data_IF_001541121198
#
_entry.id   IF_001541121198
#
_cell.length_a   1.000
_cell.length_b   1.000
_cell.length_c   1.000
_cell.angle_alpha   90.00
_cell.angle_beta   90.00
_cell.angle_gamma   90.00
#
_symmetry.space_group_name_H-M   'P 1'
#
loop_
_entity.id
_entity.type
_entity.pdbx_description
1 polymer ?
#
# COMPACT_ATOMS: atom_id res chain seq x y z
N UNK A 1 14.22 -20.43 -27.89
CA UNK A 1 14.80 -19.63 -27.25
C UNK A 1 14.66 -19.89 -25.81
N UNK A 2 15.86 -19.45 -24.83
CA UNK A 2 15.70 -19.65 -23.76
C UNK A 2 15.68 -18.08 -23.16
N UNK A 3 14.92 -17.99 -22.03
CA UNK A 3 15.33 -16.43 -20.58
C UNK A 3 15.81 -17.20 -19.69
N UNK A 4 16.68 -16.49 -19.67
CA UNK A 4 17.06 -16.67 -18.67
C UNK A 4 16.66 -15.01 -17.49
N UNK A 5 16.47 -16.07 -16.21
CA UNK A 5 15.78 -14.80 -15.40
C UNK A 5 16.52 -14.32 -13.88
N UNK A 6 16.98 -13.32 -14.18
CA UNK A 6 17.89 -13.18 -12.93
C UNK A 6 17.74 -11.90 -11.85
N UNK A 7 18.13 -11.53 -10.76
CA UNK A 7 17.73 -10.58 -9.81
C UNK A 7 19.19 -9.45 -9.92
N UNK A 8 18.85 -8.04 -10.36
CA UNK A 8 19.55 -7.37 -9.99
C UNK A 8 21.01 -7.40 -9.08
N UNK A 9 20.55 -7.64 -7.67
CA UNK A 9 21.79 -8.41 -7.29
C UNK A 9 23.03 -9.16 -7.30
N UNK A 10 22.49 -9.88 -8.29
CA UNK A 10 23.36 -10.99 -8.66
C UNK A 10 24.20 -11.01 -9.26
N UNK A 11 25.54 -11.38 -9.25
CA UNK A 11 26.87 -11.23 -9.92
C UNK A 11 26.48 -12.22 -11.42
N UNK A 12 26.21 -11.34 -12.25
CA UNK A 12 25.99 -11.82 -13.68
C UNK A 12 27.45 -11.39 -14.69
N UNK A 13 27.92 -12.70 -15.43
CA UNK A 13 28.51 -12.69 -16.34
C UNK A 13 27.92 -12.55 -17.37
N UNK A 14 27.86 -11.77 -18.70
CA UNK A 14 26.64 -12.04 -19.65
C UNK A 14 27.09 -11.08 -20.69
N UNK A 15 27.24 -11.48 -21.89
CA UNK A 15 27.91 -11.00 -23.42
C UNK A 15 26.82 -10.72 -24.11
N UNK A 16 25.81 -11.38 -23.93
CA UNK A 16 24.80 -11.54 -24.94
C UNK A 16 23.82 -10.26 -24.88
N UNK A 17 22.42 -10.03 -25.42
CA UNK A 17 21.38 -9.33 -25.24
C UNK A 17 20.93 -9.51 -23.87
N UNK A 18 20.76 -8.62 -23.15
CA UNK A 18 19.59 -8.56 -22.07
C UNK A 18 18.86 -7.15 -22.13
N UNK A 19 17.61 -7.19 -20.87
CA UNK A 19 16.88 -6.34 -20.62
C UNK A 19 16.40 -6.50 -19.27
N UNK A 20 16.46 -4.84 -18.75
CA UNK A 20 16.20 -4.79 -17.63
C UNK A 20 14.37 -4.41 -17.48
N UNK A 21 13.62 -5.30 -16.44
CA UNK A 21 12.53 -5.13 -16.05
C UNK A 21 12.08 -4.81 -14.21
N UNK A 22 11.68 -3.52 -14.14
CA UNK A 22 11.65 -3.19 -12.79
C UNK A 22 11.26 -1.69 -12.96
N UNK A 23 10.91 -0.48 -11.74
CA UNK A 23 10.75 0.54 -11.35
C UNK A 23 12.06 1.45 -10.56
N UNK A 24 13.42 0.56 -10.27
CA UNK A 24 14.55 1.27 -9.96
C UNK A 24 15.22 1.74 -10.47
N UNK A 25 15.45 2.86 -11.33
CA UNK A 25 16.49 3.62 -12.21
C UNK A 25 17.66 3.29 -11.54
N UNK A 26 18.09 3.26 -10.06
CA UNK A 26 19.92 2.82 -9.57
C UNK A 26 19.67 1.60 -9.32
N UNK A 27 18.75 0.73 -9.51
CA UNK A 27 19.05 -0.95 -9.75
C UNK A 27 19.48 -0.86 -11.31
N UNK A 28 19.04 -0.23 -11.96
CA UNK A 28 19.23 -0.26 -13.43
C UNK A 28 20.97 0.28 -13.64
N UNK A 29 21.40 0.99 -13.07
CA UNK A 29 22.84 1.68 -12.98
C UNK A 29 23.79 0.73 -12.53
N UNK A 30 23.18 -0.11 -11.57
CA UNK A 30 24.24 -1.07 -10.80
C UNK A 30 24.31 -2.46 -11.55
N UNK A 31 23.28 -2.48 -12.31
CA UNK A 31 23.33 -3.82 -13.51
C UNK A 31 23.50 -3.40 -14.85
N UNK A 32 24.13 -1.97 -15.18
CA UNK A 32 24.67 -2.15 -16.29
C UNK A 32 25.85 -1.87 -16.44
N UNK A 33 26.76 -1.10 -14.99
CA UNK A 33 27.87 -1.20 -14.44
C UNK A 33 28.72 -3.22 -14.39
N UNK A 34 27.72 -3.98 -14.55
CA UNK A 34 27.88 -5.18 -14.24
C UNK A 34 27.99 -6.13 -15.33
N UNK A 35 26.89 -5.58 -16.47
CA UNK A 35 26.74 -6.47 -17.48
C UNK A 35 27.62 -6.08 -18.94
N UNK A 36 28.44 -7.00 -19.85
CA UNK A 36 29.17 -6.03 -20.77
C UNK A 36 28.29 -6.25 -21.80
N UNK A 37 27.17 -7.14 -22.20
CA UNK A 37 26.07 -7.28 -23.04
C UNK A 37 25.37 -5.94 -23.15
N UNK A 38 24.85 -5.95 -24.77
CA UNK A 38 23.98 -5.10 -25.10
C UNK A 38 23.13 -4.96 -24.67
N UNK A 39 22.22 -3.92 -24.13
CA UNK A 39 20.76 -3.66 -23.40
C UNK A 39 20.11 -3.50 -24.27
N UNK A 40 18.59 -4.11 -24.18
CA UNK A 40 17.69 -3.52 -25.21
C UNK A 40 16.58 -2.87 -24.24
N UNK A 41 16.47 -1.45 -25.06
CA UNK A 41 15.79 -0.94 -24.31
C UNK A 41 14.59 -0.53 -24.19
N UNK A 42 13.51 -1.21 -22.95
CA UNK A 42 12.40 -1.46 -23.19
C UNK A 42 11.51 -0.42 -23.23
N UNK A 43 11.88 0.90 -23.13
CA UNK A 43 11.24 1.95 -23.30
C UNK A 43 10.66 2.84 -24.62
N UNK A 44 11.92 2.18 -25.84
CA UNK A 44 11.35 2.21 -26.82
C UNK A 44 9.83 1.78 -26.99
N UNK A 45 9.73 0.28 -26.42
CA UNK A 45 8.42 -0.18 -27.21
C UNK A 45 7.50 0.45 -25.43
N UNK A 46 7.89 0.66 -24.62
CA UNK A 46 6.67 1.09 -23.26
C UNK A 46 5.89 2.02 -23.45
N UNK A 47 6.52 3.30 -24.47
CA UNK A 47 5.36 4.17 -24.11
C UNK A 47 3.87 4.26 -25.76
N UNK A 48 4.89 3.01 -26.71
CA UNK A 48 2.82 2.63 -27.84
C UNK A 48 2.45 1.66 -26.87
N UNK A 49 2.78 0.76 -25.74
CA UNK A 49 2.29 -0.02 -25.09
C UNK A 49 1.62 0.51 -24.27
N UNK A 50 1.55 1.45 -23.55
CA UNK A 50 1.17 2.17 -22.66
C UNK A 50 -0.13 2.92 -23.10
N UNK A 51 0.14 3.63 -24.12
CA UNK A 51 -1.03 4.36 -25.13
C UNK A 51 -1.98 3.17 -25.48
N UNK A 52 -2.00 1.99 -25.31
CA UNK A 52 -3.12 0.88 -25.73
C UNK A 52 -3.49 0.63 -24.90
N UNK A 53 -2.67 0.27 -23.49
CA UNK A 53 -3.23 -0.77 -22.56
C UNK A 53 -3.58 0.05 -21.36
N UNK A 54 -3.76 1.66 -21.44
CA UNK A 54 -4.36 2.87 -20.30
C UNK A 54 -5.88 2.53 -20.53
N UNK A 55 -6.40 2.37 -21.47
CA UNK A 55 -7.65 2.06 -21.83
C UNK A 55 -8.58 1.26 -21.25
N UNK A 56 -7.92 0.17 -21.68
CA UNK A 56 -8.39 -1.25 -21.12
C UNK A 56 -8.01 -1.59 -19.74
N UNK A 57 -6.59 -0.93 -19.02
CA UNK A 57 -6.46 -0.95 -17.54
C UNK A 57 -7.87 0.11 -17.09
N UNK A 58 -8.37 0.97 -17.37
CA UNK A 58 -9.46 2.01 -16.79
C UNK A 58 -10.24 1.24 -16.42
N UNK A 59 -11.15 0.20 -17.86
CA UNK A 59 -12.32 -0.43 -18.00
C UNK A 59 -12.08 -1.21 -17.20
N UNK A 60 -11.22 -2.06 -16.77
CA UNK A 60 -10.73 -3.24 -16.05
C UNK A 60 -11.10 -2.95 -14.75
N UNK A 61 -10.24 -1.71 -14.57
CA UNK A 61 -10.88 -1.02 -12.69
C UNK A 61 -11.78 -0.45 -12.58
N UNK A 62 -12.59 -0.10 -13.41
CA UNK A 62 -13.93 0.54 -13.80
C UNK A 62 -14.62 -0.79 -13.11
N UNK A 63 -14.64 -1.89 -13.65
CA UNK A 63 -15.05 -3.17 -13.75
C UNK A 63 -14.71 -3.53 -12.32
N UNK A 64 -14.02 -3.57 -11.66
CA UNK A 64 -13.71 -4.43 -10.33
C UNK A 64 -14.49 -3.28 -9.72
N UNK A 65 -14.31 -1.89 -9.58
CA UNK A 65 -15.09 -1.10 -8.61
C UNK A 65 -16.22 -1.01 -8.99
N UNK A 66 -17.37 -1.12 -10.07
CA UNK A 66 -18.74 -1.74 -9.84
C UNK A 66 -18.69 -3.10 -9.27
N UNK A 67 -18.00 -4.14 -9.45
CA UNK A 67 -18.17 -5.39 -8.74
C UNK A 67 -18.21 -5.23 -6.91
N UNK A 68 -17.19 -4.40 -7.01
CA UNK A 68 -16.68 -4.57 -5.05
C UNK A 68 -17.23 -3.10 -4.42
N UNK A 69 -18.15 -2.26 -5.21
CA UNK A 69 -19.00 -0.78 -4.93
C UNK A 69 -18.92 -0.63 -3.45
N UNK A 70 -19.34 -2.03 -2.92
CA UNK A 70 -19.71 -2.06 -1.31
C UNK A 70 -18.82 -2.81 -0.56
N UNK A 71 -17.58 -3.01 -0.89
CA UNK A 71 -16.61 -3.36 -0.45
C UNK A 71 -15.32 -2.15 0.32
N UNK A 72 -15.17 -1.69 1.45
CA UNK A 72 -14.01 -0.72 2.20
C UNK A 72 -13.46 -1.48 1.74
N UNK A 73 -12.72 -2.60 1.78
CA UNK A 73 -11.16 -2.92 0.92
C UNK A 73 -10.76 -2.77 0.10
N UNK A 74 -11.98 -2.94 -0.97
CA UNK A 74 -11.44 -2.52 -2.65
C UNK A 74 -10.85 -1.08 -2.70
N UNK A 75 -12.17 -0.38 -1.61
CA UNK A 75 -11.46 1.24 -1.71
C UNK A 75 -10.15 1.82 -1.20
N UNK A 76 -9.74 0.50 -0.06
CA UNK A 76 -9.05 0.84 0.51
C UNK A 76 -7.13 0.26 -0.38
N UNK A 77 -7.50 0.18 -1.37
CA UNK A 77 -6.69 -0.52 -2.27
C UNK A 77 -6.07 0.78 -3.05
N UNK A 78 -4.58 0.94 -3.62
CA UNK A 78 -4.05 1.43 -4.44
C UNK A 78 -4.20 0.97 -5.99
N UNK A 79 -4.97 -0.16 -6.34
CA UNK A 79 -5.58 -0.02 -7.65
C UNK A 79 -7.31 0.83 -7.36
N UNK A 80 -7.95 0.89 -6.63
CA UNK A 80 -9.24 1.55 -6.40
C UNK A 80 -9.02 3.23 -6.79
N UNK A 81 -7.60 3.46 -6.05
CA UNK A 81 -7.66 4.63 -5.99
C UNK A 81 -6.70 5.56 -7.40
N UNK A 82 -6.47 4.75 -8.45
CA UNK A 82 -5.94 4.14 -9.63
C UNK A 82 -4.02 4.63 -9.21
N UNK A 83 -4.01 5.08 -7.98
CA UNK A 83 -2.74 6.05 -7.80
C UNK A 83 -1.24 5.12 -8.41
N UNK A 84 -0.49 5.16 -9.80
CA UNK A 84 0.03 4.46 -10.24
C UNK A 84 1.19 4.75 -9.20
N UNK A 85 1.53 5.99 -8.37
CA UNK A 85 2.75 6.03 -7.78
C UNK A 85 2.75 5.53 -6.66
N UNK A 86 1.95 4.87 -6.35
CA UNK A 86 1.60 3.34 -5.05
C UNK A 86 1.32 1.90 -5.69
N UNK A 87 1.22 2.12 -7.05
CA UNK A 87 1.59 0.61 -7.37
C UNK A 87 1.85 0.53 -8.98
N UNK A 88 2.46 -0.53 -8.79
CA UNK A 88 3.46 -0.65 -9.82
C UNK A 88 2.68 -1.65 -11.19
N UNK A 89 1.77 -1.85 -10.90
CA UNK A 89 0.84 -2.80 -11.57
C UNK A 89 0.28 -2.49 -13.12
N UNK A 90 -0.10 -1.58 -13.37
CA UNK A 90 -0.03 -1.03 -14.61
C UNK A 90 1.16 -0.99 -15.43
N UNK A 91 2.75 -0.21 -14.65
CA UNK A 91 4.15 -0.60 -15.37
C UNK A 91 4.67 -1.96 -15.63
N UNK A 92 3.99 -3.31 -15.15
CA UNK A 92 4.43 -4.41 -15.33
C UNK A 92 3.55 -4.92 -16.24
N UNK A 93 2.30 -4.67 -16.58
CA UNK A 93 1.27 -4.74 -17.36
C UNK A 93 2.20 -4.67 -18.75
N UNK A 94 2.15 -3.33 -19.09
CA UNK A 94 3.02 -2.47 -19.93
C UNK A 94 4.75 -3.51 -20.20
N UNK A 95 5.36 -3.53 -19.33
CA UNK A 95 6.31 -4.26 -19.00
C UNK A 95 6.55 -5.84 -19.98
N UNK A 96 6.13 -6.46 -19.49
CA UNK A 96 5.30 -8.01 -19.95
C UNK A 96 5.21 -7.60 -21.28
N UNK A 97 3.93 -6.59 -21.61
CA UNK A 97 3.27 -6.78 -23.43
C UNK A 97 4.40 -6.30 -23.97
N UNK A 98 5.45 -5.16 -23.52
CA UNK A 98 6.26 -5.01 -24.03
C UNK A 98 8.22 -5.87 -24.16
N UNK A 99 7.84 -6.80 -23.60
CA UNK A 99 8.91 -8.27 -23.89
C UNK A 99 8.13 -9.27 -24.43
N UNK A 100 6.99 -9.27 -24.80
CA UNK A 100 6.27 -10.16 -26.00
C UNK A 100 6.52 -9.55 -27.25
N UNK A 101 6.48 -7.96 -27.52
CA UNK A 101 6.76 -7.78 -29.07
C UNK A 101 8.58 -7.61 -28.88
N UNK A 102 9.51 -7.58 -28.03
CA UNK A 102 10.66 -7.58 -28.06
C UNK A 102 11.06 -9.00 -28.61
N UNK A 103 10.42 -10.18 -28.34
CA UNK A 103 10.39 -11.78 -28.29
C UNK A 103 9.96 -11.92 -29.84
N UNK A 104 9.16 -11.12 -29.90
CA UNK A 104 8.03 -11.63 -31.40
C UNK A 104 9.55 -10.92 -32.44
N UNK A 105 10.33 -10.19 -31.99
CA UNK A 105 11.56 -10.10 -33.58
C UNK A 105 12.81 -10.06 -32.78
N UNK A 106 12.83 -10.89 -31.97
CA UNK A 106 14.39 -11.61 -31.28
C UNK A 106 14.52 -12.89 -32.24
N UNK A 107 15.49 -12.49 -33.16
CA UNK A 107 16.45 -13.39 -33.52
C UNK A 107 17.33 -14.44 -32.95
N UNK A 108 17.74 -14.21 -31.12
CA UNK A 108 19.08 -14.89 -30.89
C UNK A 108 18.31 -16.15 -29.98
N UNK A 109 18.63 -17.60 -29.77
CA UNK A 109 18.69 -18.48 -28.92
C UNK A 109 18.58 -17.72 -27.40
N UNK A 110 18.88 -17.19 -26.63
CA UNK A 110 18.91 -16.40 -25.51
C UNK A 110 18.78 -14.90 -25.08
N UNK A 111 18.00 -14.21 -24.05
CA UNK A 111 18.16 -13.36 -23.69
C UNK A 111 18.04 -13.18 -22.12
N UNK A 112 18.83 -12.07 -21.58
CA UNK A 112 18.72 -12.57 -20.29
C UNK A 112 17.24 -11.22 -20.25
N UNK A 113 16.76 -11.66 -18.59
CA UNK A 113 15.95 -10.80 -17.98
C UNK A 113 16.27 -10.45 -16.79
N UNK A 114 16.73 -8.67 -16.53
CA UNK A 114 17.20 -8.74 -15.04
C UNK A 114 16.47 -7.88 -14.44
N UNK A 115 15.73 -8.37 -13.12
CA UNK A 115 14.30 -7.97 -12.33
C UNK A 115 14.57 -7.54 -11.51
N UNK A 116 14.03 -6.13 -10.54
CA UNK A 116 14.28 -5.88 -8.82
C UNK A 116 13.19 -6.34 -8.62
N UNK A 117 11.96 -6.89 -9.19
CA UNK A 117 10.85 -7.28 -8.46
C UNK A 117 10.39 -9.05 -8.63
N UNK A 118 10.26 -9.87 -7.57
CA UNK A 118 10.11 -11.21 -7.44
C UNK A 118 8.30 -11.02 -8.11
N UNK A 119 7.29 -10.09 -7.93
CA UNK A 119 6.48 -10.49 -8.39
C UNK A 119 6.04 -10.50 -10.24
N UNK A 120 7.19 -9.52 -10.46
CA UNK A 120 7.03 -9.50 -11.85
C UNK A 120 7.75 -10.63 -12.42
N UNK A 121 8.81 -10.74 -12.04
CA UNK A 121 9.84 -12.43 -12.29
C UNK A 121 8.84 -13.84 -12.32
N UNK A 122 7.85 -13.55 -11.39
CA UNK A 122 6.58 -14.55 -11.57
C UNK A 122 5.50 -14.78 -12.25
N UNK A 123 5.64 -13.18 -12.79
CA UNK A 123 4.01 -12.89 -14.03
C UNK A 123 4.97 -13.38 -14.93
N UNK A 124 5.83 -12.74 -15.59
CA UNK A 124 7.27 -13.50 -16.86
C UNK A 124 7.03 -14.91 -16.95
N UNK A 125 7.34 -15.97 -15.99
CA UNK A 125 7.47 -17.03 -15.93
C UNK A 125 6.25 -17.68 -15.95
N UNK A 126 4.47 -17.32 -15.93
CA UNK A 126 3.06 -17.27 -16.33
C UNK A 126 2.89 -17.22 -17.26
N UNK A 127 3.49 -16.05 -17.88
CA UNK A 127 2.96 -15.75 -19.45
C UNK A 127 3.93 -16.11 -20.47
N UNK A 128 4.98 -16.58 -19.87
CA UNK A 128 6.17 -17.14 -20.97
C UNK A 128 6.05 -18.20 -21.35
N UNK A 129 5.03 -19.20 -21.01
CA UNK A 129 5.32 -20.70 -20.77
C UNK A 129 5.46 -21.52 -22.16
N UNK A 130 5.87 -20.80 -23.24
CA UNK A 130 6.56 -21.29 -24.01
C UNK A 130 7.70 -21.33 -25.02
N UNK A 131 8.23 -20.73 -23.69
CA UNK A 131 9.65 -20.74 -23.82
C UNK A 131 10.43 -21.41 -22.32
N UNK A 132 11.77 -21.64 -22.58
CA UNK A 132 12.34 -22.23 -21.72
C UNK A 132 13.07 -21.12 -20.66
N UNK A 133 12.50 -21.35 -19.91
CA UNK A 133 12.78 -20.26 -18.32
C UNK A 133 13.63 -20.98 -17.66
N UNK A 134 15.18 -19.96 -17.44
CA UNK A 134 16.26 -20.49 -16.25
C UNK A 134 16.21 -19.51 -15.66
N UNK A 135 15.59 -19.59 -14.03
CA UNK A 135 16.03 -19.33 -12.96
C UNK A 135 17.08 -19.35 -12.25
N UNK A 136 17.78 -18.90 -11.80
CA UNK A 136 18.88 -18.97 -10.39
C UNK A 136 18.15 -19.49 -9.47
N UNK A 137 18.91 -20.35 -8.90
CA UNK A 137 18.88 -20.79 -7.41
C UNK A 137 18.69 -19.93 -5.76
N UNK A 138 18.90 -18.58 -6.74
CA UNK A 138 19.07 -17.56 -5.69
C UNK A 138 17.40 -17.15 -5.76
N UNK A 139 16.88 -17.24 -6.68
CA UNK A 139 15.34 -17.16 -6.69
C UNK A 139 14.53 -17.87 -5.75
N UNK A 140 14.54 -18.79 -5.97
CA UNK A 140 13.71 -19.72 -5.12
C UNK A 140 14.21 -19.84 -3.85
N UNK A 141 15.57 -19.79 -2.81
CA UNK A 141 15.64 -18.86 -1.84
C UNK A 141 15.25 -17.69 -1.45
N UNK A 142 15.42 -16.59 -1.81
CA UNK A 142 14.56 -15.28 -2.09
C UNK A 142 13.59 -15.26 -1.76
N UNK A 143 12.77 -15.93 -2.91
CA UNK A 143 11.46 -16.35 -2.74
C UNK A 143 10.95 -16.54 -1.13
N UNK A 144 11.34 -18.26 -0.92
CA UNK A 144 11.01 -18.30 0.23
C UNK A 144 11.37 -17.67 2.01
N UNK A 145 12.36 -16.97 1.51
CA UNK A 145 12.82 -16.00 2.92
C UNK A 145 11.64 -14.73 2.71
N UNK A 146 11.53 -14.13 1.41
CA UNK A 146 10.45 -13.06 1.30
C UNK A 146 8.70 -13.28 2.04
N UNK A 147 8.55 -14.73 1.95
CA UNK A 147 7.44 -15.00 1.88
C UNK A 147 7.48 -15.63 3.37
N UNK A 148 8.41 -16.16 3.80
CA UNK A 148 8.29 -16.17 5.46
C UNK A 148 8.94 -14.72 6.55
N UNK A 149 9.26 -13.70 5.76
CA UNK A 149 9.75 -12.78 6.49
C UNK A 149 8.16 -11.94 5.98
N UNK A 150 7.17 -12.34 5.05
CA UNK A 150 5.66 -11.89 4.75
C UNK A 150 4.68 -12.46 5.99
N UNK A 151 4.89 -13.28 6.00
CA UNK A 151 4.25 -14.05 7.45
C UNK A 151 4.42 -13.78 8.55
N UNK A 152 5.76 -13.42 8.87
CA UNK A 152 6.30 -12.68 10.21
C UNK A 152 5.97 -11.38 10.27
N UNK A 153 6.00 -10.44 9.43
CA UNK A 153 5.31 -9.30 9.53
C UNK A 153 3.80 -8.87 9.77
N UNK A 154 3.52 -10.12 9.00
CA UNK A 154 1.96 -10.25 8.96
C UNK A 154 1.89 -10.59 10.58
N UNK A 155 2.18 -11.46 11.18
CA UNK A 155 2.13 -12.19 12.77
C UNK A 155 2.40 -11.07 13.80
N UNK A 156 3.22 -10.28 13.15
CA UNK A 156 3.65 -9.41 14.41
C UNK A 156 2.61 -8.17 14.43
N UNK A 157 2.63 -7.56 12.89
CA UNK A 157 1.91 -6.38 12.71
C UNK A 157 0.13 -7.16 13.18
N UNK A 158 -0.10 -8.22 13.67
CA UNK A 158 -1.29 -8.45 13.57
C UNK A 158 -1.37 -8.74 15.46
N UNK A 159 -0.22 -8.92 16.31
CA UNK A 159 -0.24 -9.03 18.10
C UNK A 159 -0.22 -7.15 18.32
N UNK A 160 0.75 -7.00 17.59
CA UNK A 160 0.72 -5.16 18.05
C UNK A 160 -0.27 -4.77 17.70
N UNK A 161 -1.36 -4.79 16.05
CA UNK A 161 -2.42 -3.81 16.35
C UNK A 161 -3.57 -4.43 17.22
N UNK A 162 -3.53 -5.78 17.98
CA UNK A 162 -4.31 -6.08 18.96
C UNK A 162 -4.01 -5.87 19.98
N UNK A 163 -2.79 -5.76 20.56
CA UNK A 163 -2.58 -5.20 21.65
C UNK A 163 -2.74 -3.40 21.50
N UNK A 164 -2.25 -2.70 20.59
CA UNK A 164 -2.41 -1.56 20.24
C UNK A 164 -3.79 -1.14 20.49
N UNK A 165 -5.36 -1.91 19.92
CA UNK A 165 -6.45 -1.74 20.09
C UNK A 165 -6.99 -2.18 21.71
N UNK A 166 -6.53 -3.35 22.40
CA UNK A 166 -7.17 -3.58 23.36
C UNK A 166 -6.32 -2.44 24.42
N UNK A 167 -5.11 -1.99 24.30
CA UNK A 167 -4.30 -0.47 25.50
C UNK A 167 -5.23 0.71 25.00
N UNK A 168 -5.96 0.95 23.50
CA UNK A 168 -6.61 1.90 23.13
C UNK A 168 -7.98 1.84 24.30
N UNK A 169 -8.80 0.88 24.23
CA UNK A 169 -9.90 0.66 24.91
C UNK A 169 -10.11 0.77 26.35
N UNK A 170 -8.98 0.14 27.04
CA UNK A 170 -8.68 0.49 27.89
C UNK A 170 -8.65 1.75 28.55
N UNK A 171 -7.40 2.87 28.03
CA UNK A 171 -6.79 4.36 27.83
C UNK A 171 -8.24 5.12 27.58
N UNK A 172 -9.38 4.46 26.50
CA UNK A 172 -10.49 5.29 26.48
C UNK A 172 -11.68 5.65 27.55
N UNK A 173 -12.04 3.86 28.17
CA UNK A 173 -12.72 3.62 29.39
C UNK A 173 -12.12 4.66 30.74
N UNK A 174 -10.69 4.00 30.97
CA UNK A 174 -10.05 4.82 32.14
C UNK A 174 -10.26 6.35 32.31
N UNK A 175 -10.01 7.10 31.12
CA UNK A 175 -10.31 8.57 31.20
C UNK A 175 -11.45 8.92 30.84
N UNK A 176 -12.66 7.83 30.70
CA UNK A 176 -14.29 8.50 30.01
C UNK A 176 -15.05 9.34 31.20
N UNK A 177 -15.64 9.86 30.48
CA UNK A 177 -15.86 11.10 31.59
C UNK A 177 -17.77 10.90 30.76
N UNK A 178 -18.57 11.53 31.51
CA UNK A 178 -20.37 11.03 30.95
C UNK A 178 -20.15 11.12 29.38
N UNK A 179 -21.08 10.00 28.77
CA UNK A 179 -21.37 9.97 27.27
C UNK A 179 -22.35 10.99 26.86
N UNK A 180 -22.16 12.45 27.05
CA UNK A 180 -22.83 13.41 26.26
C UNK A 180 -22.91 13.18 24.95
N UNK A 181 -24.05 12.70 23.71
CA UNK A 181 -24.30 12.50 23.01
C UNK A 181 -24.35 14.21 22.36
N UNK A 182 -23.51 14.69 21.73
CA UNK A 182 -24.39 15.83 20.94
C UNK A 182 -25.95 15.91 21.13
N UNK A 183 -26.30 17.35 21.08
CA UNK A 183 -27.34 17.71 20.90
C UNK A 183 -27.16 18.16 19.28
N UNK A 184 -29.31 18.03 19.03
CA UNK A 184 -29.60 18.59 17.70
C UNK A 184 -28.80 19.84 17.51
N UNK A 185 -28.15 19.70 15.83
CA UNK A 185 -27.65 20.62 15.19
C UNK A 185 -26.42 20.70 15.62
N UNK A 186 -25.74 20.15 15.17
CA UNK A 186 -23.93 19.49 15.73
C UNK A 186 -23.17 19.63 14.32
N UNK A 187 -22.45 20.17 13.96
CA UNK A 187 -21.26 20.28 12.62
C UNK A 187 -20.17 19.13 13.02
N UNK A 188 -20.00 18.15 12.54
CA UNK A 188 -18.50 16.77 12.75
C UNK A 188 -17.42 17.20 11.73
N UNK A 189 -16.27 17.60 12.45
CA UNK A 189 -15.36 17.87 11.89
C UNK A 189 -14.10 16.46 12.01
N UNK A 190 -13.86 15.42 10.76
CA UNK A 190 -13.23 15.02 10.60
C UNK A 190 -12.04 15.32 10.67
N UNK A 191 -10.86 14.50 11.34
CA UNK A 191 -9.69 15.71 11.05
C UNK A 191 -8.52 14.40 12.00
N UNK A 192 -7.18 14.20 11.57
CA UNK A 192 -6.02 13.64 11.93
C UNK A 192 -5.65 14.50 12.65
N UNK A 193 -5.55 14.05 14.18
CA UNK A 193 -4.45 14.84 14.83
C UNK A 193 -3.62 13.99 15.30
N UNK A 194 -2.07 15.11 15.26
CA UNK A 194 -1.09 14.73 15.99
C UNK A 194 -0.77 14.19 17.24
N UNK A 195 -0.30 12.84 17.55
CA UNK A 195 -0.35 12.30 18.74
C UNK A 195 0.91 13.20 19.31
N UNK A 196 1.71 13.28 19.13
CA UNK A 196 2.88 14.50 19.58
C UNK A 196 2.21 15.77 20.54
N UNK A 197 1.62 16.22 19.88
CA UNK A 197 0.50 17.50 20.15
C UNK A 197 -0.58 17.52 21.29
N UNK A 198 -0.82 16.07 21.47
CA UNK A 198 -1.60 16.01 22.25
C UNK A 198 -0.96 15.47 23.69
N UNK A 199 0.38 14.37 23.58
CA UNK A 199 1.08 14.07 24.92
C UNK A 199 1.68 15.89 25.32
N UNK A 200 1.92 16.95 24.52
CA UNK A 200 2.42 18.03 25.25
C UNK A 200 1.45 19.24 25.69
N UNK A 201 0.28 18.54 25.99
CA UNK A 201 -1.34 19.40 26.16
C UNK A 201 -1.17 21.09 25.33
N UNK A 202 -0.64 20.83 24.07
CA UNK A 202 -1.31 21.82 23.36
C UNK A 202 -2.28 22.01 23.03
N UNK A 203 -2.67 22.83 22.59
CA UNK A 203 -4.33 22.50 21.79
C UNK A 203 -4.68 22.35 20.62
N UNK A 204 -5.53 21.34 20.54
CA UNK A 204 -5.39 20.87 19.27
C UNK A 204 -6.24 22.02 17.63
N UNK A 205 -5.27 22.44 17.36
CA UNK A 205 -5.58 22.94 16.10
C UNK A 205 -5.54 22.01 14.72
N UNK A 206 -6.58 22.50 14.25
CA UNK A 206 -6.82 21.66 12.25
C UNK A 206 -5.44 22.50 11.35
N UNK A 207 -4.55 21.36 11.39
CA UNK A 207 -3.68 21.62 10.33
C UNK A 207 -4.14 22.24 9.21
N UNK A 208 -5.59 22.00 8.56
CA UNK A 208 -6.44 22.29 7.02
C UNK A 208 -7.40 23.23 7.41
N UNK A 209 -7.71 23.66 8.44
CA UNK A 209 -9.00 24.78 9.07
C UNK A 209 -8.22 25.31 10.32
N UNK A 210 -7.46 26.13 10.50
CA UNK A 210 -6.82 26.71 11.50
C UNK A 210 -7.96 27.55 12.31
N UNK A 211 -8.74 28.40 11.38
CA UNK A 211 -9.49 29.10 12.21
C UNK A 211 -11.09 28.88 12.12
N UNK A 212 -11.36 27.54 11.81
CA UNK A 212 -12.89 26.73 11.91
C UNK A 212 -13.51 26.84 12.83
N UNK A 213 -12.77 26.90 14.41
CA UNK A 213 -13.27 26.57 15.66
C UNK A 213 -13.27 27.86 16.06
N UNK A 214 -12.82 28.85 15.98
CA UNK A 214 -12.76 30.40 16.27
C UNK A 214 -14.30 31.15 15.37
N UNK A 215 -14.46 30.63 13.69
CA UNK A 215 -15.56 31.04 13.45
C UNK A 215 -16.78 30.32 13.47
N UNK A 216 -16.91 29.08 14.04
CA UNK A 216 -18.02 27.78 14.68
C UNK A 216 -18.18 28.68 16.09
N UNK A 217 -17.67 29.04 16.99
CA UNK A 217 -17.54 29.75 18.20
C UNK A 217 -18.28 31.18 18.09
N UNK A 218 -17.99 32.19 17.45
CA UNK A 218 -18.36 33.51 16.55
C UNK A 218 -20.03 33.19 16.20
N UNK A 219 -20.37 32.10 15.39
CA UNK A 219 -21.68 31.68 14.72
C UNK A 219 -22.60 30.95 16.00
N UNK A 220 -21.95 30.73 16.94
CA UNK A 220 -22.53 30.10 18.03
C UNK A 220 -23.28 28.61 17.77
N UNK A 221 -22.68 27.99 16.59
CA UNK A 221 -22.68 26.64 16.42
C UNK A 221 -21.48 25.80 17.19
N UNK A 222 -22.07 24.48 17.29
CA UNK A 222 -21.74 23.54 17.79
C UNK A 222 -20.94 22.62 16.56
N UNK A 223 -19.34 22.72 16.98
CA UNK A 223 -18.77 21.94 16.46
C UNK A 223 -17.83 20.64 17.29
N UNK A 224 -18.07 19.61 16.75
CA UNK A 224 -17.74 18.49 17.57
C UNK A 224 -16.51 17.88 16.52
N UNK A 225 -14.73 17.55 16.78
CA UNK A 225 -14.25 16.73 16.10
C UNK A 225 -14.19 15.59 16.39
N UNK A 226 -14.64 14.40 15.25
CA UNK A 226 -14.07 13.29 15.56
C UNK A 226 -13.00 13.48 15.05
N UNK A 227 -11.86 12.61 15.68
CA UNK A 227 -10.69 12.42 15.94
C UNK A 227 -9.85 11.25 15.32
N UNK A 228 -8.87 11.38 14.24
CA UNK A 228 -8.15 10.25 13.75
C UNK A 228 -7.11 10.23 14.40
N UNK A 229 -5.95 9.25 14.64
CA UNK A 229 -4.67 9.45 15.27
C UNK A 229 -4.31 8.23 15.22
N UNK A 230 -3.16 8.37 14.82
CA UNK A 230 -2.09 7.39 14.77
C UNK A 230 -1.66 7.12 16.09
N UNK A 231 -1.03 5.62 16.85
CA UNK A 231 -1.23 5.43 18.04
C UNK A 231 0.28 5.27 18.31
N UNK A 232 0.82 5.74 19.35
CA UNK A 232 2.07 5.51 19.76
C UNK A 232 1.66 4.79 21.44
N UNK A 233 2.73 3.65 21.38
CA UNK A 233 2.38 3.04 23.04
C UNK A 233 2.45 3.68 24.26
N UNK A 234 2.64 4.90 24.21
CA UNK A 234 3.31 5.31 25.19
C UNK A 234 2.42 6.88 24.95
N UNK A 235 2.00 7.32 26.55
CA UNK A 235 1.23 8.76 26.44
C UNK A 235 -0.26 8.31 26.25
N UNK A 236 -0.57 7.55 26.15
CA UNK A 236 -1.95 7.54 25.69
C UNK A 236 -3.33 7.62 26.91
N UNK A 237 -2.74 7.82 27.59
CA UNK A 237 -3.84 8.46 28.59
C UNK A 237 -3.75 9.36 28.54
N UNK A 238 -2.59 10.36 28.85
CA UNK A 238 -2.36 11.96 28.54
C UNK A 238 -2.86 12.33 27.37
N UNK A 239 -3.04 11.53 26.32
CA UNK A 239 -3.28 12.17 24.96
C UNK A 239 -5.06 11.69 24.95
N UNK A 240 -5.37 10.96 25.74
CA UNK A 240 -7.04 11.13 26.31
C UNK A 240 -7.58 11.92 27.00
N UNK A 241 -6.82 11.96 27.99
CA UNK A 241 -7.73 13.13 28.89
C UNK A 241 -7.27 14.57 28.30
N UNK A 242 -6.34 15.11 27.49
CA UNK A 242 -6.21 15.92 27.02
C UNK A 242 -7.37 16.41 25.49
N UNK A 243 -8.02 15.17 24.72
CA UNK A 243 -9.00 15.10 23.67
C UNK A 243 -10.00 15.47 24.40
N UNK A 244 -10.21 14.86 26.04
CA UNK A 244 -11.67 15.22 26.53
C UNK A 244 -12.06 16.56 27.11
N UNK A 245 -10.53 17.83 26.83
CA UNK A 245 -10.61 18.56 27.61
C UNK A 245 -12.09 19.68 26.20
N UNK A 246 -11.03 18.95 25.39
CA UNK A 246 -11.47 19.77 23.78
C UNK A 246 -13.08 18.89 23.55
N UNK A 247 -13.79 19.45 22.55
CA UNK A 247 -15.10 19.25 21.96
C UNK A 247 -14.82 17.54 21.16
N UNK A 248 -14.15 16.80 22.10
CA UNK A 248 -13.71 15.73 20.81
C UNK A 248 -14.51 14.52 20.98
N UNK A 249 -15.07 14.13 20.03
CA UNK A 249 -15.39 12.54 20.13
C UNK A 249 -14.69 11.37 19.46
N UNK A 250 -14.51 10.38 20.71
CA UNK A 250 -13.80 9.39 20.37
C UNK A 250 -14.30 8.29 20.17
N UNK A 251 -14.11 7.38 18.96
CA UNK A 251 -14.94 6.27 18.56
C UNK A 251 -14.86 5.47 19.57
N UNK A 252 -13.98 5.05 20.55
CA UNK A 252 -13.38 4.03 21.53
C UNK A 252 -14.54 4.44 22.74
N UNK A 253 -15.37 5.21 22.67
CA UNK A 253 -16.28 5.26 24.09
C UNK A 253 -17.63 4.67 23.81
N UNK A 254 -17.96 4.10 22.27
CA UNK A 254 -19.23 3.62 21.26
C UNK A 254 -18.48 2.26 20.83
N UNK A 255 -17.17 1.97 20.96
CA UNK A 255 -16.51 0.96 20.47
C UNK A 255 -16.40 -0.03 21.29
N UNK A 256 -16.83 -1.42 21.23
CA UNK A 256 -16.59 -2.50 22.14
C UNK A 256 -14.92 -3.61 21.36
N UNK A 257 -14.48 -4.33 22.49
CA UNK A 257 -13.60 -5.12 21.69
C UNK A 257 -14.33 -6.29 20.48
N UNK A 258 -15.61 -6.54 21.16
CA UNK A 258 -16.26 -7.47 20.46
C UNK A 258 -16.56 -6.65 18.66
N UNK A 259 -16.78 -5.46 18.72
CA UNK A 259 -17.36 -4.87 17.51
C UNK A 259 -15.59 -4.76 16.86
N UNK A 260 -14.36 -4.76 17.20
CA UNK A 260 -13.16 -4.94 16.78
C UNK A 260 -13.10 -6.22 16.16
N UNK A 261 -13.52 -7.63 17.03
CA UNK A 261 -13.18 -9.24 16.13
C UNK A 261 -14.10 -8.57 15.43
N UNK A 262 -15.22 -8.60 15.33
CA UNK A 262 -16.26 -8.57 14.32
C UNK A 262 -15.65 -7.50 12.58
N UNK A 263 -14.97 -6.69 13.03
CA UNK A 263 -14.61 -6.25 11.63
C UNK A 263 -13.19 -6.63 11.72
N UNK A 264 -11.99 -7.04 12.23
CA UNK A 264 -11.21 -8.09 11.85
C UNK A 264 -11.51 -9.60 11.01
N UNK A 265 -12.59 -9.66 11.94
CA UNK A 265 -13.27 -11.29 11.14
C UNK A 265 -13.66 -10.72 9.80
N UNK A 266 -14.31 -9.60 9.62
CA UNK A 266 -14.61 -9.38 8.02
C UNK A 266 -13.65 -9.36 7.18
N UNK A 267 -12.78 -8.47 7.86
CA UNK A 267 -11.32 -8.02 7.23
C UNK A 267 -10.48 -9.52 6.59
N UNK A 268 -10.51 -10.67 7.06
CA UNK A 268 -9.97 -11.75 7.03
C UNK A 268 -10.80 -12.89 6.07
N UNK A 269 -12.58 -12.33 5.97
CA UNK A 269 -13.20 -13.41 5.38
C UNK A 269 -12.83 -12.84 3.71
N UNK A 270 -12.65 -11.13 3.29
CA UNK A 270 -12.57 -10.25 2.38
C UNK A 270 -11.38 -10.73 1.68
N UNK A 271 -10.43 -10.96 2.56
CA UNK A 271 -8.83 -11.36 1.97
C UNK A 271 -8.42 -12.43 1.19
N UNK A 272 -9.62 -13.68 1.32
CA UNK A 272 -9.60 -14.60 0.53
C UNK A 272 -10.15 -14.32 -1.41
N UNK A 273 -10.44 -13.03 -1.43
CA UNK A 273 -10.91 -12.50 -2.55
C UNK A 273 -10.20 -12.24 -3.75
N UNK A 274 -8.70 -11.67 -3.13
CA UNK A 274 -7.37 -10.78 -3.74
C UNK A 274 -6.36 -12.13 -3.61
#
# INVERSE_FOLDING_TARGET
MILRVVFHEENISWSKNWVFLGSSFKNLKNVENKIEGKRIKINDYLHAVFKNELQTYLEWTENQRKLYKDNAHWWMTSLAGRNNLSSNFLLYICQIKSLQKILKNFNQDELLIVSDDILLVKAISENFKNYTIKKNNSFIFKDVKNSIFYYYRFIRNLITTFYDIALTLICAKITQKEKKLPSDNVYLLHQHIDFSSLIKNEKIKSRYFPSLKEYFKKENLNLYTLTWYSFFLRGKIKAFKNLRKENCLIPEDWINLFDYIVIIKKYFKTRHFF
#
